data_IF_242352303103
#
_entry.id   IF_242352303103
#
_cell.length_a   1.000
_cell.length_b   1.000
_cell.length_c   1.000
_cell.angle_alpha   90.00
_cell.angle_beta   90.00
_cell.angle_gamma   90.00
#
_symmetry.space_group_name_H-M   'P 1'
#
loop_
_entity.id
_entity.type
_entity.pdbx_description
1 polymer ?
#
# COMPACT_ATOMS: atom_id res chain seq x y z
N UNK A 1 -0.75 -15.80 10.77
CA UNK A 1 -0.58 -15.41 9.06
C UNK A 1 0.87 -15.85 9.25
N UNK A 2 1.78 -16.43 8.47
CA UNK A 2 2.85 -16.44 7.89
C UNK A 2 3.09 -15.96 6.42
N UNK A 3 4.38 -14.88 6.93
CA UNK A 3 4.91 -14.35 5.49
C UNK A 3 6.03 -14.88 4.60
N UNK A 4 6.07 -15.31 3.45
CA UNK A 4 7.09 -15.82 2.82
C UNK A 4 8.65 -14.87 3.20
N UNK A 5 9.80 -15.19 3.06
CA UNK A 5 10.47 -14.29 2.88
C UNK A 5 10.88 -12.99 1.79
N UNK A 6 11.16 -12.05 2.46
CA UNK A 6 11.39 -11.14 1.48
C UNK A 6 9.74 -10.28 1.59
N UNK A 7 8.48 -10.71 1.62
CA UNK A 7 7.31 -10.00 1.92
C UNK A 7 6.93 -9.18 2.94
N UNK A 8 6.33 -8.14 2.72
CA UNK A 8 6.03 -7.22 3.84
C UNK A 8 4.42 -7.09 4.08
N UNK A 9 3.86 -7.61 5.34
CA UNK A 9 2.70 -6.67 5.67
C UNK A 9 2.28 -5.16 5.66
N UNK A 10 1.90 -5.03 5.06
CA UNK A 10 1.73 -3.03 4.82
C UNK A 10 0.49 -2.64 5.20
N UNK A 11 0.43 -1.76 6.06
CA UNK A 11 -0.83 -0.71 6.20
C UNK A 11 -0.84 0.44 5.45
N UNK A 12 -1.69 0.48 4.71
CA UNK A 12 -1.83 2.52 3.54
C UNK A 12 -3.37 2.58 4.11
N UNK A 13 -2.98 3.95 4.24
CA UNK A 13 -3.89 5.01 5.02
C UNK A 13 -4.06 6.37 3.96
N UNK A 14 -5.17 6.27 3.82
CA UNK A 14 -5.39 7.57 2.61
C UNK A 14 -5.53 9.03 3.48
N UNK A 15 -4.55 10.19 3.63
CA UNK A 15 -3.75 11.01 4.64
C UNK A 15 -4.60 12.27 4.17
N UNK A 16 -5.04 12.46 2.93
CA UNK A 16 -5.45 13.60 2.09
C UNK A 16 -6.34 13.17 0.97
N UNK A 17 -7.63 14.53 0.74
CA UNK A 17 -8.75 14.38 0.08
C UNK A 17 -8.28 14.52 -1.37
N UNK A 18 -6.91 14.76 -2.00
CA UNK A 18 -7.15 14.91 -3.13
C UNK A 18 -6.34 13.59 -4.05
N UNK A 19 -6.40 12.05 -2.97
CA UNK A 19 -5.72 10.85 -3.66
C UNK A 19 -7.17 9.99 -4.43
N UNK A 20 -7.51 10.34 -5.23
CA UNK A 20 -8.48 10.02 -6.32
C UNK A 20 -7.83 8.81 -7.12
N UNK A 21 -6.22 8.60 -6.93
CA UNK A 21 -5.45 7.85 -8.26
C UNK A 21 -5.58 6.17 -7.55
N UNK A 22 -5.35 5.83 -8.63
CA UNK A 22 -5.69 3.95 -8.86
C UNK A 22 -4.22 3.83 -8.25
N UNK A 23 -4.10 3.49 -6.75
CA UNK A 23 -2.41 3.48 -5.85
C UNK A 23 -2.26 2.20 -6.00
N UNK A 24 -3.21 1.06 -6.22
CA UNK A 24 -2.45 -0.73 -6.04
C UNK A 24 -2.36 -0.59 -7.61
N UNK A 25 -2.48 -0.36 -8.57
CA UNK A 25 -2.47 -0.26 -10.22
C UNK A 25 -1.10 0.11 -10.15
N UNK A 26 -0.77 1.45 -9.66
CA UNK A 26 0.48 2.54 -10.08
C UNK A 26 1.51 1.66 -9.38
N UNK A 27 1.42 0.90 -8.11
CA UNK A 27 2.47 0.07 -7.20
C UNK A 27 2.61 -0.96 -8.38
N UNK A 28 1.79 -1.85 -8.86
CA UNK A 28 2.21 -2.97 -9.17
C UNK A 28 2.74 -2.83 -10.43
N UNK A 29 2.02 -1.53 -11.45
CA UNK A 29 2.89 -1.31 -12.88
C UNK A 29 4.32 -0.56 -12.88
N UNK A 30 3.98 0.52 -12.27
CA UNK A 30 5.54 1.33 -11.33
C UNK A 30 6.73 0.55 -11.28
N UNK A 31 6.41 -0.87 -10.34
CA UNK A 31 7.59 -1.23 -9.52
C UNK A 31 7.60 -2.98 -9.59
N UNK A 32 6.53 -3.10 -9.34
CA UNK A 32 6.68 -4.82 -10.72
C UNK A 32 5.90 -5.92 -9.26
N UNK A 33 5.91 -5.04 -8.21
CA UNK A 33 4.95 -5.31 -7.08
C UNK A 33 3.61 -6.07 -7.07
N UNK A 34 3.73 -7.57 -6.70
CA UNK A 34 2.64 -7.46 -6.54
C UNK A 34 2.05 -7.70 -4.98
N UNK A 35 0.62 -7.02 -5.20
CA UNK A 35 0.14 -6.30 -3.98
C UNK A 35 -1.51 -7.48 -3.74
N UNK A 36 -1.16 -8.08 -2.70
CA UNK A 36 -2.56 -9.06 -2.12
C UNK A 36 -2.96 -8.54 -0.83
N UNK A 37 -3.89 -7.94 -0.88
CA UNK A 37 -4.89 -7.18 -0.52
C UNK A 37 -5.57 -8.17 0.63
N UNK A 38 -5.20 -7.89 2.25
CA UNK A 38 -5.85 -9.22 2.69
C UNK A 38 -7.11 -8.49 3.77
N UNK A 39 -7.50 -7.06 3.79
CA UNK A 39 -8.56 -6.50 4.32
C UNK A 39 -8.02 -4.94 3.53
N UNK A 40 -9.83 -4.52 3.40
CA UNK A 40 -9.89 -2.89 2.85
C UNK A 40 -11.60 -2.60 3.22
N UNK A 41 -11.17 -1.02 4.60
CA UNK A 41 -12.37 -0.73 4.59
C UNK A 41 -11.85 0.74 4.15
N UNK A 42 -12.73 1.50 3.32
CA UNK A 42 -12.64 2.66 2.06
C UNK A 42 -14.00 2.97 2.32
N UNK A 43 -14.00 4.22 2.76
CA UNK A 43 -15.54 5.00 2.56
C UNK A 43 -15.80 5.95 2.19
N UNK A 44 -16.57 6.34 1.19
CA UNK A 44 -16.58 7.71 1.17
C UNK A 44 -17.57 8.71 1.66
N UNK A 45 -16.91 9.56 2.66
CA UNK A 45 -17.46 10.71 3.30
C UNK A 45 -17.56 11.90 2.62
N UNK A 46 -18.18 13.04 2.61
CA UNK A 46 -18.32 14.20 1.60
C UNK A 46 -17.43 14.42 0.15
N UNK A 47 -17.40 13.22 -0.47
CA UNK A 47 -16.85 12.99 -1.73
C UNK A 47 -15.42 12.98 -1.01
N UNK A 48 -14.77 12.35 -0.67
CA UNK A 48 -13.41 11.94 0.21
C UNK A 48 -13.22 10.78 0.22
N UNK A 49 -12.46 10.23 -0.17
CA UNK A 49 -12.07 8.58 0.48
C UNK A 49 -11.63 8.46 2.07
N UNK A 50 -12.19 8.10 3.22
CA UNK A 50 -11.80 7.49 4.34
C UNK A 50 -11.26 6.31 4.63
N UNK A 51 -10.08 5.78 4.98
CA UNK A 51 -10.11 4.31 5.41
C UNK A 51 -8.85 4.01 4.85
N UNK A 52 -7.93 3.15 4.72
CA UNK A 52 -7.56 2.02 4.12
C UNK A 52 -7.30 0.85 3.95
N UNK A 53 -6.38 0.51 3.25
CA UNK A 53 -6.05 -1.08 3.40
C UNK A 53 -5.19 -1.98 3.96
N UNK A 54 -4.94 -3.07 4.04
CA UNK A 54 -3.84 -3.82 4.89
C UNK A 54 -3.55 -4.85 3.63
N UNK A 55 -2.51 -4.89 2.91
CA UNK A 55 -1.97 -5.70 1.77
C UNK A 55 -0.57 -5.92 2.09
N UNK A 56 0.08 -7.65 1.60
CA UNK A 56 1.16 -8.17 1.25
C UNK A 56 1.40 -7.91 0.42
N UNK A 57 2.87 -7.30 0.44
CA UNK A 57 3.76 -6.67 -0.90
C UNK A 57 4.55 -8.09 -0.76
N UNK A 58 4.72 -8.41 -2.28
CA UNK A 58 5.55 -9.48 -2.70
C UNK A 58 6.28 -8.74 -3.92
N UNK A 59 7.51 -8.99 -3.71
CA UNK A 59 8.56 -8.79 -4.38
C UNK A 59 10.20 -8.88 -4.20
N UNK A 60 11.31 -8.11 -4.22
CA UNK A 60 12.37 -8.04 -4.23
C UNK A 60 12.15 -6.36 -2.95
N UNK A 61 12.96 -6.97 -1.47
CA UNK A 61 12.79 -5.78 -0.44
C UNK A 61 13.17 -4.77 -1.48
N UNK A 62 14.33 -4.10 -2.58
CA UNK A 62 14.43 -3.18 -3.15
C UNK A 62 13.28 -2.48 -3.63
N UNK A 63 12.58 -3.00 -4.19
CA UNK A 63 10.98 -2.63 -5.32
C UNK A 63 9.90 -2.37 -3.67
N UNK A 64 10.07 -3.07 -3.36
CA UNK A 64 9.15 -2.67 -1.76
C UNK A 64 9.97 -1.40 -1.30
N UNK A 65 10.62 -1.17 -1.13
CA UNK A 65 11.45 0.18 -0.27
C UNK A 65 11.09 1.28 -1.49
N UNK A 66 11.18 1.13 -2.61
CA UNK A 66 10.91 2.06 -3.82
C UNK A 66 9.94 2.54 -4.06
N UNK A 67 8.93 1.28 -3.88
CA UNK A 67 7.78 1.71 -3.70
C UNK A 67 7.08 2.40 -2.52
N UNK A 68 7.51 2.13 -1.02
CA UNK A 68 6.74 2.41 0.27
C UNK A 68 7.41 4.11 -0.08
N UNK A 69 8.54 4.30 -0.47
CA UNK A 69 9.12 5.92 -0.38
C UNK A 69 7.95 6.21 -1.46
N UNK A 70 7.50 5.87 -2.93
CA UNK A 70 7.18 6.81 -3.65
C UNK A 70 5.73 7.25 -2.62
N UNK A 71 4.93 5.97 -1.64
CA UNK A 71 3.61 6.45 -1.42
C UNK A 71 4.09 7.13 -0.64
N UNK A 72 4.94 7.69 0.56
CA UNK A 72 4.89 8.62 1.22
C UNK A 72 5.53 10.08 0.73
N UNK A 73 5.73 10.00 -0.77
CA UNK A 73 6.20 11.41 -1.46
C UNK A 73 4.56 11.59 -1.62
N UNK A 74 3.78 10.87 -1.98
CA UNK A 74 2.33 10.96 -2.22
C UNK A 74 1.55 11.15 -1.26
N UNK A 75 1.38 11.57 0.03
CA UNK A 75 0.82 11.71 1.17
C UNK A 75 -0.29 10.30 1.10
N UNK A 76 0.08 9.10 0.99
CA UNK A 76 -0.23 8.35 2.06
C UNK A 76 1.06 7.49 3.00
N UNK A 77 0.21 7.62 4.11
CA UNK A 77 0.56 6.68 5.08
C UNK A 77 1.29 5.10 5.06
N UNK A 78 2.64 4.74 4.28
CA UNK A 78 1.96 2.91 4.25
C UNK A 78 3.53 2.93 5.30
N UNK A 79 2.97 2.01 6.07
CA UNK A 79 3.72 1.11 7.69
C UNK A 79 3.28 -0.05 7.41
N UNK A 80 4.92 -0.36 7.60
CA UNK A 80 5.00 -2.10 7.78
C UNK A 80 4.99 -2.45 8.98
N UNK A 81 3.74 -3.46 8.81
CA UNK A 81 3.23 -4.09 10.27
C UNK A 81 3.94 -5.67 10.58
N UNK A 82 4.27 -6.00 9.74
CA UNK A 82 5.20 -7.09 9.22
C UNK A 82 6.25 -7.51 8.62
N UNK A 83 7.62 -8.18 8.38
CA UNK A 83 8.06 -8.67 7.69
C UNK A 83 8.19 -10.12 7.61
N UNK A 84 8.70 -10.98 6.40
CA UNK A 84 8.69 -12.13 6.07
C UNK A 84 10.33 -12.53 6.36
#
# INVERSE_FOLDING_TARGET
>A
MRLSEGQRLVRMQYVSKEVSEALVSQITKGFGIDVNIIFGDIDIVADTPIGGIVAIFDDEPVRIDAALNYLRQRNIAAEVLKEG
#
